data_IF_986047458625
#
_entry.id   IF_986047458625
#
_cell.length_a   1.000
_cell.length_b   1.000
_cell.length_c   1.000
_cell.angle_alpha   90.00
_cell.angle_beta   90.00
_cell.angle_gamma   90.00
#
_symmetry.space_group_name_H-M   'P 1'
#
loop_
_entity.id
_entity.type
_entity.pdbx_description
1 polymer ?
#
# COMPACT_ATOMS: atom_id res chain seq x y z
N UNK A 1 10.72 5.70 4.34
CA UNK A 1 10.62 5.05 2.89
C UNK A 1 10.57 3.32 3.48
N UNK A 2 9.30 2.71 3.34
CA UNK A 2 9.08 0.66 3.22
C UNK A 2 9.34 -0.07 2.10
N UNK A 3 9.39 -0.66 2.68
CA UNK A 3 9.86 -2.24 1.79
C UNK A 3 8.93 -3.46 2.17
N UNK A 4 9.80 -4.21 1.01
CA UNK A 4 8.47 -5.88 0.99
C UNK A 4 8.69 -6.44 2.52
N UNK A 5 9.68 -6.32 3.22
CA UNK A 5 9.94 -7.01 4.49
C UNK A 5 8.53 -6.23 5.48
N UNK A 6 9.05 -5.39 5.75
CA UNK A 6 8.25 -4.30 6.35
C UNK A 6 6.86 -4.49 6.24
N UNK A 7 5.98 -4.28 4.83
CA UNK A 7 5.05 -4.21 4.86
C UNK A 7 4.56 -5.97 5.63
N UNK A 8 5.36 -6.85 5.48
CA UNK A 8 4.60 -8.40 5.43
C UNK A 8 4.37 -8.05 6.99
N UNK A 9 5.91 -7.75 7.84
CA UNK A 9 5.62 -7.84 9.15
C UNK A 9 4.86 -6.95 10.08
N UNK A 10 4.35 -5.79 8.73
CA UNK A 10 3.46 -4.81 9.41
C UNK A 10 2.11 -5.38 10.08
N UNK A 11 1.50 -6.06 8.06
CA UNK A 11 0.62 -6.98 7.96
C UNK A 11 0.31 -8.24 9.26
N UNK A 12 1.34 -8.50 9.53
CA UNK A 12 1.96 -10.00 10.66
C UNK A 12 1.41 -9.26 12.26
N UNK A 13 1.85 -8.21 12.02
CA UNK A 13 1.44 -7.53 13.35
C UNK A 13 0.36 -6.95 13.58
N UNK A 14 -0.24 -6.34 12.97
CA UNK A 14 -1.56 -5.63 13.11
C UNK A 14 -3.06 -5.90 12.52
N UNK A 15 -2.72 -7.19 11.38
CA UNK A 15 -3.94 -8.01 11.22
C UNK A 15 -3.55 -9.28 11.10
N UNK A 16 -2.49 -10.02 11.52
CA UNK A 16 -2.71 -11.09 11.99
C UNK A 16 -2.72 -11.96 10.72
N UNK A 17 -2.18 -11.77 9.73
CA UNK A 17 -2.10 -12.28 8.22
C UNK A 17 -3.35 -12.57 7.91
N UNK A 18 -4.66 -11.58 8.52
CA UNK A 18 -6.13 -12.18 8.44
C UNK A 18 -6.08 -11.74 6.59
N UNK A 19 -6.52 -12.76 5.76
CA UNK A 19 -6.72 -12.53 4.46
C UNK A 19 -7.59 -12.29 3.62
N UNK A 20 -8.72 -11.69 4.33
CA UNK A 20 -10.23 -10.97 4.26
C UNK A 20 -9.57 -9.79 3.93
N UNK A 21 -8.79 -9.04 4.98
CA UNK A 21 -8.92 -7.72 4.39
C UNK A 21 -8.33 -6.91 3.34
N UNK A 22 -9.06 -6.00 2.09
CA UNK A 22 -8.84 -5.19 1.75
C UNK A 22 -8.28 -4.44 1.73
N UNK A 23 -7.17 -4.23 0.37
CA UNK A 23 -5.65 -3.21 0.56
C UNK A 23 -6.50 -1.84 0.36
N UNK A 24 -6.15 -0.57 0.66
CA UNK A 24 -6.49 0.31 0.20
C UNK A 24 -5.40 1.87 0.42
N UNK A 25 -5.24 2.98 -0.45
CA UNK A 25 -4.43 3.96 -0.38
C UNK A 25 -5.54 4.86 0.88
N UNK A 26 -4.76 5.52 1.75
CA UNK A 26 -5.48 6.99 2.46
C UNK A 26 -4.68 7.80 1.59
N UNK A 27 -5.22 8.74 1.03
CA UNK A 27 -4.65 10.20 0.15
C UNK A 27 -4.28 11.26 1.01
N UNK A 28 -3.31 12.05 1.64
CA UNK A 28 -3.24 12.67 2.51
C UNK A 28 -3.15 14.12 1.55
N UNK A 29 -2.94 15.50 2.11
CA UNK A 29 -2.57 16.57 1.58
C UNK A 29 -2.11 17.61 2.66
N UNK A 30 -0.91 18.43 2.23
CA UNK A 30 -0.57 19.41 3.00
C UNK A 30 -1.68 20.11 3.37
N UNK A 31 -2.09 20.83 5.23
CA UNK A 31 -2.94 21.73 5.10
C UNK A 31 -2.40 22.90 4.95
N UNK A 32 -2.67 24.01 3.45
CA UNK A 32 -2.33 25.55 3.03
C UNK A 32 -1.79 26.20 4.06
N UNK A 33 -2.47 25.70 5.40
CA UNK A 33 -2.39 27.20 6.77
C UNK A 33 -0.85 26.56 8.17
N UNK A 34 -0.97 25.49 7.74
CA UNK A 34 0.30 24.80 8.63
C UNK A 34 0.89 23.12 7.33
N UNK A 35 1.79 23.45 6.80
CA UNK A 35 2.67 22.29 6.03
C UNK A 35 2.73 20.83 6.84
N UNK A 36 3.19 21.24 8.03
CA UNK A 36 3.62 19.71 9.03
C UNK A 36 2.20 19.02 9.18
N UNK A 37 0.90 19.88 9.12
CA UNK A 37 -0.06 19.13 9.03
C UNK A 37 -0.60 18.19 7.96
N UNK A 38 -1.07 16.96 7.87
CA UNK A 38 -1.74 16.29 6.84
C UNK A 38 -2.97 16.61 7.07
N UNK A 39 -3.86 16.59 6.15
CA UNK A 39 -5.68 16.66 5.94
C UNK A 39 -5.61 15.37 5.53
N UNK A 40 -7.03 14.58 5.10
CA UNK A 40 -7.75 13.80 4.57
C UNK A 40 -7.86 14.67 3.16
N UNK A 41 -7.33 13.40 2.07
CA UNK A 41 -7.70 14.07 0.45
C UNK A 41 -8.03 12.94 -0.48
N UNK A 42 -8.66 11.74 0.80
CA UNK A 42 -9.25 10.92 -0.16
C UNK A 42 -8.99 9.55 0.47
N UNK A 43 -9.45 8.39 -0.36
CA UNK A 43 -9.71 6.79 0.11
C UNK A 43 -9.25 6.46 -1.35
N UNK A 44 -8.45 5.38 -1.94
CA UNK A 44 -8.69 4.77 -3.02
C UNK A 44 -8.60 3.16 -2.83
N UNK A 45 -9.21 2.01 -3.23
CA UNK A 45 -8.90 0.78 -3.19
C UNK A 45 -8.24 0.15 -4.35
N UNK A 46 -6.58 -0.44 -3.97
CA UNK A 46 -5.78 -0.52 -4.57
C UNK A 46 -6.51 -2.39 -5.59
N UNK A 47 -5.80 -2.63 -6.16
CA UNK A 47 -6.32 -3.42 -7.06
C UNK A 47 -5.74 -4.58 -7.94
N UNK A 48 -4.38 -3.53 -8.21
CA UNK A 48 -3.04 -4.73 -8.99
C UNK A 48 -1.97 -4.23 -8.16
N UNK A 49 -1.26 -5.43 -8.42
CA UNK A 49 0.37 -4.78 -8.09
C UNK A 49 0.92 -5.72 -9.19
N UNK A 50 2.55 -4.54 -9.30
CA UNK A 50 3.52 -5.50 -10.08
C UNK A 50 4.88 -5.65 -9.64
N UNK A 51 5.87 -6.37 -9.91
CA UNK A 51 7.25 -5.77 -9.29
C UNK A 51 8.16 -5.61 -10.53
N UNK A 52 8.97 -4.56 -10.15
CA UNK A 52 9.51 -3.55 -11.32
C UNK A 52 11.05 -4.37 -11.10
N UNK A 53 11.61 -5.50 -11.27
CA UNK A 53 13.01 -6.02 -10.70
C UNK A 53 14.12 -4.91 -11.10
N UNK A 54 14.23 -4.30 -11.98
CA UNK A 54 15.46 -3.23 -12.27
C UNK A 54 15.06 -1.64 -11.51
N UNK A 55 13.79 -1.28 -11.08
CA UNK A 55 13.92 -0.18 -10.31
C UNK A 55 14.02 -0.93 -8.63
N UNK A 56 13.66 -2.38 -8.61
CA UNK A 56 14.24 -2.66 -7.31
C UNK A 56 12.76 -2.34 -6.35
N UNK A 57 11.35 -2.44 -7.12
CA UNK A 57 10.13 -1.66 -6.31
C UNK A 57 9.26 -3.32 -6.37
N UNK A 58 7.93 -2.79 -5.66
CA UNK A 58 6.46 -3.36 -5.67
C UNK A 58 5.90 -2.59 -5.98
N UNK A 59 4.93 -2.41 -6.93
CA UNK A 59 4.05 -0.88 -7.25
C UNK A 59 2.58 -1.88 -7.03
N UNK A 60 2.28 -1.21 -5.67
CA UNK A 60 0.69 -1.11 -5.74
C UNK A 60 -0.43 -0.39 -6.97
N UNK A 61 -1.30 -0.96 -7.47
CA UNK A 61 -1.98 0.27 -8.26
C UNK A 61 -3.40 0.19 -7.90
N UNK A 62 -4.21 1.50 -8.92
CA UNK A 62 -5.80 1.72 -9.22
C UNK A 62 -5.73 0.96 -11.19
N UNK A 63 -6.96 -0.09 -10.88
CA UNK A 63 -7.04 -0.71 -12.65
C UNK A 63 -8.68 -0.24 -12.83
N UNK A 64 -9.24 0.45 -11.84
CA UNK A 64 -10.90 1.35 -11.86
C UNK A 64 -11.57 -0.23 -11.89
N UNK A 65 -11.35 -1.24 -11.73
CA UNK A 65 -11.83 -1.98 -11.39
C UNK A 65 -12.63 -2.15 -9.81
N UNK A 66 -13.87 -2.82 -9.44
CA UNK A 66 -14.59 -2.62 -8.02
C UNK A 66 -13.86 -4.15 -7.26
N UNK A 67 -12.86 -5.04 -8.05
CA UNK A 67 -12.57 -6.18 -7.66
C UNK A 67 -11.31 -5.35 -6.54
N UNK A 68 -11.48 -5.30 -5.74
CA UNK A 68 -10.36 -5.07 -3.55
C UNK A 68 -9.12 -6.03 -4.00
N UNK A 69 -8.09 -5.67 -4.10
CA UNK A 69 -6.53 -6.44 -3.65
C UNK A 69 -6.77 -7.18 -2.31
N UNK A 70 -6.84 -8.04 -1.59
CA UNK A 70 -6.81 -9.02 -0.83
C UNK A 70 -5.32 -8.42 -0.28
N UNK A 71 -5.33 -8.65 1.24
CA UNK A 71 -4.10 -8.99 1.94
C UNK A 71 -3.57 -10.48 1.34
N UNK A 72 -4.55 -11.48 1.47
CA UNK A 72 -4.57 -12.49 1.10
C UNK A 72 -3.28 -12.81 -0.25
N UNK A 73 -4.09 -12.29 -1.10
CA UNK A 73 -3.68 -12.51 -2.51
C UNK A 73 -2.15 -11.73 -2.57
N UNK A 74 -2.14 -10.65 -2.11
CA UNK A 74 -0.83 -9.63 -1.84
C UNK A 74 0.66 -10.91 -1.00
N UNK A 75 0.11 -11.18 -0.31
CA UNK A 75 1.13 -11.93 0.86
C UNK A 75 1.96 -13.09 -0.13
N UNK A 76 0.65 -13.74 -0.35
CA UNK A 76 0.62 -15.19 -1.12
C UNK A 76 1.76 -15.42 -2.31
N UNK A 77 1.68 -14.07 -3.25
CA UNK A 77 2.60 -13.36 -4.30
C UNK A 77 4.20 -13.13 -3.21
N UNK A 78 3.79 -12.29 -2.64
CA UNK A 78 5.32 -11.51 -1.89
C UNK A 78 6.48 -13.06 -1.24
N UNK A 79 5.40 -13.78 -0.89
CA UNK A 79 6.19 -14.78 0.13
C UNK A 79 6.65 -15.97 -0.72
N UNK A 80 6.81 -15.62 -1.84
CA UNK A 80 7.06 -16.93 -3.04
C UNK A 80 8.63 -16.82 -3.80
N UNK A 81 8.30 -14.95 -3.03
CA UNK A 81 9.96 -14.17 -3.84
C UNK A 81 11.06 -15.20 -3.33
N UNK A 82 12.24 -14.77 -3.88
CA UNK A 82 13.85 -14.40 -3.62
C UNK A 82 13.66 -13.52 -2.45
N UNK A 83 14.42 -13.95 -1.12
CA UNK A 83 14.53 -13.46 -0.11
C UNK A 83 15.54 -11.43 -0.42
N UNK A 84 15.99 -12.02 -1.43
CA UNK A 84 16.90 -11.05 -2.16
C UNK A 84 15.71 -9.56 -2.80
N UNK A 85 14.16 -9.89 -2.72
CA UNK A 85 13.21 -9.18 -3.22
C UNK A 85 12.57 -8.67 -2.38
N UNK A 86 12.91 -8.98 -0.86
CA UNK A 86 12.33 -8.46 0.38
C UNK A 86 12.70 -7.30 0.37
N UNK A 87 13.95 -6.56 0.39
CA UNK A 87 14.26 -5.25 0.35
C UNK A 87 13.70 -4.39 -1.16
N UNK A 88 12.32 -4.84 -1.54
CA UNK A 88 12.20 -4.10 -2.60
C UNK A 88 11.42 -2.89 -2.23
N UNK A 89 11.54 -1.69 -2.30
CA UNK A 89 10.76 -0.53 -2.25
C UNK A 89 8.98 -0.40 -2.32
N UNK A 90 8.16 -0.41 -1.64
CA UNK A 90 6.58 -0.44 -1.73
C UNK A 90 6.51 0.60 -2.04
N UNK A 91 5.35 1.03 -3.57
CA UNK A 91 5.09 2.02 -4.04
C UNK A 91 3.75 2.19 -4.31
N UNK A 92 3.08 2.98 -4.40
CA UNK A 92 1.47 3.28 -5.19
C UNK A 92 1.79 4.31 -6.15
N UNK A 93 1.08 3.91 -7.42
CA UNK A 93 0.41 4.39 -8.45
C UNK A 93 -1.25 4.49 -8.29
N UNK A 94 -1.35 5.42 -7.82
CA UNK A 94 -2.84 5.97 -7.75
C UNK A 94 -3.63 6.38 -8.89
N UNK A 95 -2.76 7.36 -10.05
CA UNK A 95 -3.48 8.01 -10.82
C UNK A 95 -2.30 8.29 -11.87
N UNK A 96 -2.44 8.67 -12.91
CA UNK A 96 -1.31 9.46 -13.79
C UNK A 96 -0.54 10.62 -13.40
N UNK A 97 -1.36 11.19 -12.46
CA UNK A 97 -0.43 12.78 -11.71
C UNK A 97 0.39 11.72 -10.44
N UNK A 98 -0.03 10.65 -9.47
CA UNK A 98 0.33 10.57 -8.63
C UNK A 98 0.46 8.87 -8.95
N UNK A 99 1.72 9.20 -9.62
CA UNK A 99 2.35 7.73 -9.96
C UNK A 99 3.90 7.35 -9.31
N UNK A 100 4.38 6.67 -8.86
CA UNK A 100 5.84 5.94 -8.20
C UNK A 100 5.42 6.65 -6.42
N UNK A 101 4.66 7.13 -5.71
CA UNK A 101 4.71 7.98 -4.74
C UNK A 101 4.48 6.65 -2.72
N UNK A 102 5.43 7.05 -2.56
CA UNK A 102 6.32 6.65 -1.44
C UNK A 102 4.62 6.26 -0.08
N UNK A 103 4.72 5.64 0.76
CA UNK A 103 4.31 4.58 1.60
C UNK A 103 4.62 5.58 2.80
N UNK A 104 4.25 6.40 3.46
CA UNK A 104 4.81 7.24 4.52
C UNK A 104 3.80 6.53 5.90
N UNK A 105 3.22 5.81 5.76
CA UNK A 105 2.60 4.88 7.19
C UNK A 105 1.61 3.69 6.70
N UNK A 106 1.09 3.61 7.83
CA UNK A 106 0.24 2.02 7.09
C UNK A 106 -0.69 2.24 8.49
N UNK A 107 -2.26 1.60 8.47
CA UNK A 107 -3.18 1.75 9.29
C UNK A 107 -3.82 0.36 8.95
N UNK A 108 -5.20 0.20 10.02
CA UNK A 108 -5.91 -0.52 9.93
C UNK A 108 -7.42 -0.44 10.16
N UNK A 109 -8.93 -0.90 10.07
CA UNK A 109 -10.14 -0.61 10.23
C UNK A 109 -10.52 -2.26 9.91
N UNK A 110 -10.76 -2.32 11.13
CA UNK A 110 -11.23 -3.84 11.85
C UNK A 110 -12.82 -4.33 11.16
N UNK A 111 -13.11 -3.27 11.47
CA UNK A 111 -14.56 -3.22 11.38
C UNK A 111 -15.33 -3.08 9.83
N UNK A 112 -14.40 -2.37 8.80
CA UNK A 112 -14.34 -2.48 7.31
C UNK A 112 -13.40 -3.73 6.64
N UNK A 113 -13.06 -4.22 7.17
CA UNK A 113 -11.76 -5.38 7.00
C UNK A 113 -10.88 -4.43 6.05
N UNK A 114 -10.50 -3.70 6.44
CA UNK A 114 -9.30 -2.35 5.08
C UNK A 114 -8.03 -2.53 6.07
N UNK A 115 -7.09 -2.94 4.78
CA UNK A 115 -5.61 -2.50 5.41
C UNK A 115 -4.93 -1.15 4.74
N UNK A 116 -4.50 -0.55 5.25
CA UNK A 116 -4.34 0.96 4.87
C UNK A 116 -3.18 1.41 4.59
N UNK A 117 -2.38 2.15 3.10
CA UNK A 117 -1.35 2.37 3.02
C UNK A 117 -1.70 4.15 2.87
N UNK A 118 -0.93 4.39 3.79
CA UNK A 118 -0.88 6.17 3.75
C UNK A 118 0.06 6.88 2.76
N UNK A 119 -0.20 7.83 2.02
CA UNK A 119 0.60 8.29 0.58
C UNK A 119 0.38 9.49 1.46
N UNK A 120 1.48 10.54 0.87
CA UNK A 120 1.14 12.00 0.71
C UNK A 120 0.91 12.72 -0.89
N UNK A 121 0.54 13.52 -0.98
CA UNK A 121 -0.12 13.53 -2.77
C UNK A 121 1.03 15.04 -2.87
#
# INVERSE_FOLDING_TARGET
>A
MKFIIDLIEDIREEIGNQPDFTIHAILLKEDPKDGEKLLYGGEAGLNRFSLEDEARKLILKIDGSLEGLTVGDLIKHILILDGSKMMYEVKLNVNYQYNDVEVIGLGKSEEEKKYFLFIKL
#
